data_IF_335841998768
#
_entry.id   IF_335841998768
#
_cell.length_a   1.000
_cell.length_b   1.000
_cell.length_c   1.000
_cell.angle_alpha   90.00
_cell.angle_beta   90.00
_cell.angle_gamma   90.00
#
_symmetry.space_group_name_H-M   'P 1'
#
loop_
_entity.id
_entity.type
_entity.pdbx_description
1 polymer ?
#
# COMPACT_ATOMS: atom_id res chain seq x y z
N UNK A 1 -20.25 -5.48 11.13
CA UNK A 1 -19.23 -6.05 12.02
C UNK A 1 -18.73 -5.00 12.91
N UNK A 2 -18.41 -5.46 14.16
CA UNK A 2 -17.92 -4.75 15.31
C UNK A 2 -16.17 -4.66 14.84
N UNK A 3 -15.95 -3.35 15.15
CA UNK A 3 -14.23 -3.56 14.82
C UNK A 3 -13.80 -2.22 16.14
N UNK A 4 -12.84 -2.50 16.41
CA UNK A 4 -12.13 -2.19 17.51
C UNK A 4 -10.28 -1.71 16.42
N UNK A 5 -10.12 0.07 16.45
CA UNK A 5 -9.35 0.29 15.89
C UNK A 5 -8.32 1.00 17.13
N UNK A 6 -7.59 0.39 17.44
CA UNK A 6 -6.25 1.19 18.50
C UNK A 6 -5.30 1.79 17.88
N UNK A 7 -5.22 3.13 18.31
CA UNK A 7 -4.93 4.21 17.58
C UNK A 7 -5.23 5.16 16.61
N UNK A 8 -5.27 6.43 17.20
CA UNK A 8 -6.01 7.28 16.33
C UNK A 8 -5.10 8.02 15.48
N UNK A 9 -4.06 7.96 15.19
CA UNK A 9 -3.19 8.92 14.17
C UNK A 9 -3.39 8.55 12.84
N UNK A 10 -2.38 9.10 12.14
CA UNK A 10 -2.64 9.10 10.84
C UNK A 10 -3.01 7.71 10.16
N UNK A 11 -2.40 6.68 10.58
CA UNK A 11 -2.70 5.68 10.01
C UNK A 11 -4.08 4.87 10.41
N UNK A 12 -4.43 5.16 11.87
CA UNK A 12 -5.81 4.57 12.30
C UNK A 12 -6.83 5.26 11.74
N UNK A 13 -6.72 6.85 11.31
CA UNK A 13 -7.37 7.61 10.54
C UNK A 13 -8.08 7.54 9.50
N UNK A 14 -6.34 6.86 8.61
CA UNK A 14 -7.25 6.16 7.20
C UNK A 14 -7.30 5.26 6.98
N UNK A 15 -7.28 3.96 7.89
CA UNK A 15 -8.20 2.97 8.03
C UNK A 15 -9.72 3.41 8.54
N UNK A 16 -10.43 4.15 9.40
CA UNK A 16 -11.48 4.33 9.70
C UNK A 16 -12.01 5.52 8.99
N UNK A 17 -11.59 6.29 7.71
CA UNK A 17 -11.78 6.68 6.92
C UNK A 17 -12.45 5.61 5.86
N UNK A 18 -11.81 4.66 5.64
CA UNK A 18 -12.58 3.69 4.67
C UNK A 18 -13.14 2.29 5.06
N UNK A 19 -13.32 2.20 7.01
CA UNK A 19 -14.20 1.34 7.63
C UNK A 19 -16.04 1.97 7.47
N UNK A 20 -15.67 3.39 7.99
CA UNK A 20 -17.16 4.23 7.96
C UNK A 20 -17.42 4.10 6.62
N UNK A 21 -17.47 3.74 5.38
CA UNK A 21 -18.12 3.73 4.26
C UNK A 21 -19.13 2.29 4.40
N UNK A 22 -18.69 1.61 5.17
CA UNK A 22 -19.39 -0.31 5.33
C UNK A 22 -20.21 0.09 6.50
N UNK A 23 -21.19 -0.96 6.76
CA UNK A 23 -22.13 -0.78 7.58
C UNK A 23 -21.52 -1.68 8.73
N UNK A 24 -20.23 -0.83 9.67
CA UNK A 24 -19.44 -1.27 10.37
C UNK A 24 -20.11 -0.16 12.02
N UNK A 25 -19.99 -0.95 12.87
CA UNK A 25 -19.80 0.18 14.41
C UNK A 25 -18.42 -0.22 14.81
N UNK A 26 -17.78 1.01 15.18
CA UNK A 26 -16.25 1.24 14.93
C UNK A 26 -15.95 1.74 16.40
N UNK A 27 -15.20 1.24 16.71
CA UNK A 27 -14.39 1.94 18.41
C UNK A 27 -13.28 2.42 18.24
N UNK A 28 -12.59 3.20 18.26
CA UNK A 28 -11.35 3.94 18.26
C UNK A 28 -10.70 4.43 19.95
N UNK A 29 -9.88 3.36 20.29
CA UNK A 29 -9.10 3.94 21.32
C UNK A 29 -7.55 4.33 21.13
N UNK A 30 -7.33 5.66 21.70
CA UNK A 30 -6.13 5.98 21.70
C UNK A 30 -5.79 7.12 23.01
N UNK A 31 -4.69 7.43 23.54
CA UNK A 31 -4.48 7.90 24.76
C UNK A 31 -4.19 9.47 24.60
N UNK A 32 -4.27 9.79 23.72
CA UNK A 32 -4.15 11.21 23.04
C UNK A 32 -5.94 11.79 22.55
N UNK A 33 -6.28 12.52 23.56
CA UNK A 33 -7.68 13.19 23.42
C UNK A 33 -8.01 13.93 22.32
N UNK A 34 -6.86 14.33 21.36
CA UNK A 34 -7.10 15.36 20.33
C UNK A 34 -7.29 14.74 19.43
N UNK A 35 -7.07 13.41 18.98
CA UNK A 35 -6.75 12.32 17.93
C UNK A 35 -8.44 12.34 17.91
N UNK A 36 -8.90 11.66 19.12
CA UNK A 36 -10.24 11.11 19.38
C UNK A 36 -10.99 12.01 19.06
N UNK A 37 -11.11 13.71 19.77
CA UNK A 37 -11.51 14.72 19.05
C UNK A 37 -11.93 14.65 17.36
N UNK A 38 -10.59 15.12 16.72
CA UNK A 38 -10.47 14.61 15.63
C UNK A 38 -11.43 13.88 14.76
N UNK A 39 -11.11 13.01 15.22
CA UNK A 39 -11.62 11.55 14.66
C UNK A 39 -13.35 11.36 14.55
N UNK A 40 -13.52 11.47 15.80
CA UNK A 40 -15.38 11.64 16.02
C UNK A 40 -15.80 12.84 15.45
N UNK A 41 -15.10 13.87 15.23
CA UNK A 41 -15.97 15.33 14.46
C UNK A 41 -16.00 15.06 13.13
N UNK A 42 -14.98 13.88 12.25
CA UNK A 42 -15.06 13.46 11.03
C UNK A 42 -16.21 12.56 10.75
N UNK A 43 -15.70 11.27 11.52
CA UNK A 43 -16.47 9.99 11.40
C UNK A 43 -17.25 9.80 12.55
N UNK A 44 -18.44 9.12 12.14
CA UNK A 44 -19.15 8.39 13.05
C UNK A 44 -18.42 6.96 13.94
N UNK A 45 -17.70 7.19 14.77
CA UNK A 45 -17.04 6.09 16.21
C UNK A 45 -17.59 6.48 17.28
N UNK A 46 -17.12 5.57 17.85
CA UNK A 46 -17.16 5.79 19.19
C UNK A 46 -15.81 6.04 19.95
N UNK A 47 -14.91 7.11 20.32
CA UNK A 47 -14.11 7.25 20.95
C UNK A 47 -13.79 6.46 22.49
N UNK A 48 -12.89 5.91 22.90
CA UNK A 48 -12.51 5.51 23.94
C UNK A 48 -11.19 6.04 24.50
N UNK A 49 -10.99 7.20 25.15
CA UNK A 49 -10.13 7.57 25.73
C UNK A 49 -8.99 6.49 26.67
N UNK A 50 -7.73 6.23 26.37
CA UNK A 50 -6.86 5.06 26.90
C UNK A 50 -5.63 4.70 26.46
N UNK A 51 -5.16 3.90 27.36
CA UNK A 51 -3.79 2.75 26.65
C UNK A 51 -4.41 1.98 26.27
N UNK A 52 -4.61 1.53 24.82
CA UNK A 52 -5.21 0.59 24.14
C UNK A 52 -4.47 -0.86 24.57
N UNK A 53 -3.39 -1.11 25.20
CA UNK A 53 -2.33 -2.20 25.75
C UNK A 53 -2.92 -1.94 27.31
N UNK A 54 -3.77 -1.49 27.52
CA UNK A 54 -4.21 -2.13 28.86
C UNK A 54 -5.90 -3.09 28.98
N UNK A 55 -5.77 -3.63 29.36
CA UNK A 55 -6.97 -5.03 29.85
C UNK A 55 -8.39 -4.07 29.99
N UNK A 56 -8.26 -3.33 30.95
CA UNK A 56 -9.69 -2.76 31.25
C UNK A 56 -10.10 -1.34 30.16
N UNK A 57 -9.15 -1.00 29.54
CA UNK A 57 -9.64 -0.34 28.51
C UNK A 57 -10.15 -1.25 27.30
N UNK A 58 -9.60 -2.21 26.42
CA UNK A 58 -9.95 -3.23 25.62
C UNK A 58 -11.45 -3.78 26.81
N UNK A 59 -11.90 -3.94 27.80
CA UNK A 59 -13.24 -4.26 28.41
C UNK A 59 -13.97 -3.38 28.27
N UNK A 60 -13.58 -2.14 28.45
CA UNK A 60 -14.97 -0.68 28.30
C UNK A 60 -15.07 -1.03 26.78
N UNK A 61 -14.63 -1.07 25.60
CA UNK A 61 -14.75 -1.34 24.42
C UNK A 61 -15.84 -2.73 23.96
N UNK A 62 -16.09 -3.55 25.37
CA UNK A 62 -17.14 -4.64 25.28
C UNK A 62 -15.89 -5.18 23.83
N UNK A 63 -14.65 -5.85 24.06
CA UNK A 63 -13.99 -6.31 23.21
C UNK A 63 -14.08 -7.61 22.69
N UNK A 64 -14.68 -8.20 23.48
CA UNK A 64 -15.65 -9.81 23.43
C UNK A 64 -16.46 -10.05 22.17
N UNK A 65 -16.84 -8.76 21.93
CA UNK A 65 -17.79 -9.02 20.91
C UNK A 65 -17.54 -8.54 19.66
N UNK A 66 -16.39 -8.15 19.90
CA UNK A 66 -15.45 -7.27 18.37
C UNK A 66 -14.85 -8.67 17.48
N UNK A 67 -15.48 -8.34 16.26
CA UNK A 67 -15.04 -9.24 15.07
C UNK A 67 -13.58 -9.30 14.48
N UNK A 68 -13.28 -7.95 14.81
CA UNK A 68 -12.37 -7.59 14.44
C UNK A 68 -11.45 -6.24 15.24
N UNK A 69 -10.08 -6.22 15.26
CA UNK A 69 -9.51 -5.73 15.99
C UNK A 69 -8.02 -5.18 15.69
N UNK A 70 -7.90 -4.28 15.17
CA UNK A 70 -6.67 -3.19 14.34
C UNK A 70 -5.82 -2.44 15.53
N UNK A 71 -4.61 -3.28 15.63
CA UNK A 71 -3.33 -2.50 16.11
C UNK A 71 -2.41 -1.88 15.94
N UNK A 72 -2.43 -0.74 15.68
CA UNK A 72 -1.88 0.62 14.25
C UNK A 72 -1.64 1.75 15.46
N UNK A 73 -0.81 1.33 16.68
CA UNK A 73 -0.24 2.61 17.48
C UNK A 73 1.39 2.92 16.46
N UNK A 74 2.12 3.85 17.27
CA UNK A 74 3.09 3.67 16.75
C UNK A 74 4.23 3.03 16.99
N UNK A 75 3.71 2.11 18.15
CA UNK A 75 5.01 1.32 18.62
C UNK A 75 4.66 -0.38 18.25
N UNK A 76 5.72 -0.89 17.62
CA UNK A 76 5.31 -2.53 17.42
C UNK A 76 5.21 -2.90 18.92
N UNK A 77 5.80 -3.30 19.19
CA UNK A 77 5.84 -3.91 21.03
C UNK A 77 4.41 -3.92 21.72
N UNK A 78 3.59 -2.64 21.65
CA UNK A 78 2.40 -2.03 21.78
C UNK A 78 1.21 -3.14 21.28
N UNK A 79 1.70 -2.69 19.53
CA UNK A 79 0.75 -3.36 19.04
C UNK A 79 0.85 -4.96 18.90
N UNK A 80 1.93 -5.80 18.93
CA UNK A 80 1.65 -7.08 19.62
C UNK A 80 1.12 -7.38 20.89
N UNK A 81 1.44 -6.85 21.73
CA UNK A 81 0.63 -6.91 23.34
C UNK A 81 -0.92 -6.78 23.39
N UNK A 82 -1.02 -5.11 22.29
CA UNK A 82 -2.41 -5.62 22.25
C UNK A 82 -3.16 -6.40 21.54
N UNK A 83 -2.86 -7.30 20.50
CA UNK A 83 -3.23 -8.66 19.83
C UNK A 83 -2.97 -9.89 20.61
N UNK A 84 -2.15 -9.69 21.40
CA UNK A 84 -2.09 -10.64 22.89
C UNK A 84 -3.25 -10.56 23.60
N UNK A 85 -3.24 -9.26 24.17
CA UNK A 85 -4.54 -9.20 25.10
C UNK A 85 -5.91 -9.27 24.47
N UNK A 86 -6.26 -8.84 23.16
CA UNK A 86 -7.47 -9.40 22.34
C UNK A 86 -7.81 -10.93 22.08
N UNK A 87 -6.59 -11.29 22.34
CA UNK A 87 -6.57 -13.06 22.16
C UNK A 87 -6.65 -13.52 23.39
N UNK A 88 -6.10 -13.28 24.05
CA UNK A 88 -5.91 -14.29 25.47
C UNK A 88 -7.16 -13.82 26.23
N UNK A 89 -7.65 -12.68 26.53
CA UNK A 89 -8.97 -12.28 27.61
C UNK A 89 -10.20 -11.99 26.81
N UNK A 90 -10.03 -11.78 25.83
CA UNK A 90 -11.44 -11.27 24.94
C UNK A 90 -11.90 -12.12 23.76
N UNK A 91 -10.73 -13.50 23.31
CA UNK A 91 -11.00 -14.25 22.11
C UNK A 91 -11.91 -13.75 20.79
N UNK A 92 -10.70 -12.26 20.57
CA UNK A 92 -11.12 -11.53 19.39
C UNK A 92 -10.81 -12.18 18.12
N UNK A 93 -11.77 -13.00 17.15
CA UNK A 93 -11.58 -13.42 16.28
C UNK A 93 -10.24 -13.08 15.23
N UNK A 94 -10.19 -12.21 14.88
CA UNK A 94 -9.31 -11.18 14.04
C UNK A 94 -8.55 -10.25 14.73
N UNK A 95 -7.18 -10.28 14.38
CA UNK A 95 -6.01 -9.22 14.93
C UNK A 95 -5.27 -9.16 13.70
N UNK A 96 -5.17 -7.61 13.39
CA UNK A 96 -4.20 -6.91 12.70
C UNK A 96 -3.40 -6.05 13.43
N UNK A 97 -2.26 -6.32 13.18
CA UNK A 97 -0.91 -5.70 13.60
C UNK A 97 -0.27 -4.62 12.77
N UNK A 98 -0.22 -3.62 13.10
CA UNK A 98 1.43 -2.50 12.07
C UNK A 98 2.65 -2.97 12.89
N UNK A 99 3.62 -3.41 12.08
CA UNK A 99 5.07 -3.48 12.45
C UNK A 99 5.62 -3.24 11.28
N UNK A 100 6.19 -2.17 11.68
CA UNK A 100 7.31 -1.42 10.96
C UNK A 100 8.78 -1.66 10.80
N UNK A 101 9.40 -2.49 12.22
CA UNK A 101 10.37 -3.08 11.93
C UNK A 101 11.13 -3.71 11.26
N UNK A 102 11.98 -3.84 10.57
CA UNK A 102 12.44 -4.88 9.55
C UNK A 102 12.91 -6.53 10.48
N UNK A 103 13.47 -6.29 11.50
CA UNK A 103 13.96 -6.84 12.58
C UNK A 103 13.00 -7.85 13.25
N UNK A 104 11.60 -7.61 13.17
CA UNK A 104 10.61 -8.43 13.38
C UNK A 104 9.56 -9.15 12.22
N UNK A 105 10.28 -8.42 10.92
CA UNK A 105 9.86 -8.63 9.72
C UNK A 105 10.41 -9.66 8.89
N UNK A 106 11.68 -9.97 9.58
CA UNK A 106 12.89 -11.64 9.34
C UNK A 106 11.76 -12.86 8.85
N UNK A 107 11.89 -13.73 7.84
CA UNK A 107 11.62 -14.82 7.28
C UNK A 107 11.61 -15.49 8.36
N UNK A 108 13.12 -15.46 9.09
CA UNK A 108 13.77 -16.93 9.97
C UNK A 108 12.73 -16.42 11.23
N UNK A 109 12.04 -15.51 11.92
CA UNK A 109 10.86 -15.23 12.85
C UNK A 109 9.60 -15.32 12.60
N UNK A 110 9.18 -15.64 11.08
CA UNK A 110 7.61 -15.86 10.67
C UNK A 110 6.92 -16.92 11.13
N UNK A 111 8.10 -17.89 12.38
CA UNK A 111 6.87 -18.43 13.06
C UNK A 111 6.63 -18.06 14.70
N UNK A 112 6.95 -16.78 14.71
CA UNK A 112 6.82 -16.16 16.01
C UNK A 112 4.94 -16.18 16.07
N UNK A 113 4.64 -15.22 14.75
CA UNK A 113 2.90 -14.99 14.70
C UNK A 113 2.39 -16.00 14.10
N UNK A 114 1.44 -16.94 15.34
CA UNK A 114 0.62 -17.32 15.27
C UNK A 114 -0.20 -17.28 16.65
N UNK A 115 -1.40 -18.47 16.42
CA UNK A 115 -1.90 -18.32 18.22
C UNK A 115 -1.56 -18.73 19.04
N UNK A 116 -0.75 -19.69 19.24
CA UNK A 116 0.23 -20.46 19.79
C UNK A 116 1.41 -19.09 20.90
N UNK A 117 1.72 -18.50 19.81
CA UNK A 117 3.20 -17.16 20.14
C UNK A 117 2.55 -16.14 20.38
N UNK A 118 2.54 -15.11 19.46
CA UNK A 118 1.86 -13.95 18.76
C UNK A 118 0.73 -13.70 18.14
N UNK A 119 -0.27 -13.60 18.47
CA UNK A 119 -1.50 -13.91 18.13
C UNK A 119 -2.30 -12.94 17.06
N UNK A 120 -1.26 -12.72 15.96
CA UNK A 120 -1.78 -11.76 14.93
C UNK A 120 -1.38 -12.41 13.12
N UNK A 121 -3.20 -12.69 12.96
CA UNK A 121 -3.50 -12.87 11.55
C UNK A 121 -2.85 -12.30 10.59
N UNK A 122 -2.56 -10.69 10.46
CA UNK A 122 -2.10 -10.25 9.51
C UNK A 122 -1.28 -9.04 9.90
N UNK A 123 0.08 -9.08 9.55
CA UNK A 123 0.82 -7.86 9.93
C UNK A 123 1.14 -6.58 8.30
N UNK A 124 0.38 -5.33 8.65
CA UNK A 124 0.66 -4.34 7.86
C UNK A 124 1.63 -3.67 8.20
N UNK A 125 2.58 -3.11 7.22
CA UNK A 125 3.53 -2.04 7.29
C UNK A 125 3.50 -0.97 6.08
N UNK A 126 2.90 -0.13 6.82
CA UNK A 126 2.63 1.39 5.75
C UNK A 126 3.75 1.45 5.09
N UNK A 127 5.04 1.50 5.89
CA UNK A 127 6.31 1.87 5.59
C UNK A 127 7.14 1.08 4.29
N UNK A 128 7.04 -0.08 4.73
CA UNK A 128 7.47 -0.65 3.36
C UNK A 128 6.43 -0.65 2.78
N UNK A 129 4.92 -0.81 2.49
CA UNK A 129 4.73 -0.66 1.52
C UNK A 129 4.80 0.64 0.57
N UNK A 130 4.87 1.76 1.11
CA UNK A 130 5.32 2.50 0.11
C UNK A 130 6.71 2.15 -0.29
N UNK A 131 7.84 1.91 0.85
CA UNK A 131 9.11 1.76 -0.22
C UNK A 131 9.25 1.11 -0.89
N UNK A 132 8.17 0.07 -1.20
CA UNK A 132 8.25 -1.39 -2.35
C UNK A 132 7.68 -0.58 -3.56
N UNK A 133 6.79 0.23 -3.66
CA UNK A 133 5.92 1.06 -4.34
C UNK A 133 6.71 1.92 -4.84
N UNK A 134 7.68 2.49 -4.42
CA UNK A 134 8.91 3.56 -4.96
C UNK A 134 9.84 2.89 -5.86
N UNK A 135 10.28 1.57 -5.40
CA UNK A 135 11.38 0.73 -5.68
C UNK A 135 10.85 0.23 -7.01
N UNK A 136 9.19 0.20 -7.16
CA UNK A 136 8.46 -0.29 -8.48
C UNK A 136 8.61 0.79 -9.45
N UNK A 137 8.47 1.81 -9.23
CA UNK A 137 8.59 3.09 -10.40
C UNK A 137 9.59 4.04 -10.47
N UNK A 138 10.67 2.99 -9.65
CA UNK A 138 12.52 2.83 -10.18
C UNK A 138 13.08 2.07 -10.75
N UNK A 139 12.21 1.20 -10.99
CA UNK A 139 12.69 -0.23 -11.62
C UNK A 139 11.70 0.18 -12.54
N UNK A 140 10.75 0.45 -13.44
CA UNK A 140 10.08 1.06 -14.17
C UNK A 140 9.71 1.79 -14.43
N UNK A 141 10.39 2.79 -15.20
CA UNK A 141 10.89 3.90 -15.61
C UNK A 141 9.99 4.59 -16.78
N UNK A 142 9.10 5.67 -16.64
CA UNK A 142 7.88 5.83 -17.63
C UNK A 142 6.94 5.45 -17.24
N UNK A 143 6.40 4.22 -16.05
CA UNK A 143 5.25 3.98 -15.66
C UNK A 143 5.09 4.98 -14.32
N UNK A 144 3.46 5.37 -14.39
CA UNK A 144 3.16 6.33 -13.19
C UNK A 144 2.44 5.56 -12.12
N UNK A 145 2.25 4.27 -12.60
CA UNK A 145 2.08 2.93 -10.88
C UNK A 145 2.21 2.14 -11.88
N UNK A 146 2.74 0.86 -10.85
CA UNK A 146 2.91 -1.08 -11.18
C UNK A 146 2.56 -1.38 -10.14
N UNK A 147 1.36 -2.21 -10.20
CA UNK A 147 0.94 -3.15 -9.30
C UNK A 147 0.92 -4.52 -9.82
N UNK A 148 1.79 -5.51 -8.65
CA UNK A 148 1.63 -6.57 -8.91
C UNK A 148 0.60 -7.70 -8.80
N UNK A 149 0.30 -8.29 -9.38
CA UNK A 149 -0.52 -9.45 -9.54
C UNK A 149 -0.30 -10.76 -9.58
N UNK A 150 -1.42 -11.70 -9.67
CA UNK A 150 -0.72 -13.30 -9.63
C UNK A 150 0.44 -13.68 -9.48
N UNK A 151 0.60 -13.21 -7.95
CA UNK A 151 1.92 -13.52 -7.11
C UNK A 151 3.25 -12.75 -7.80
N UNK A 152 3.15 -12.13 -8.80
CA UNK A 152 3.78 -11.19 -9.65
C UNK A 152 4.06 -11.47 -10.88
N UNK A 153 3.64 -12.50 -11.26
CA UNK A 153 3.60 -13.34 -12.38
C UNK A 153 3.08 -12.23 -14.01
N UNK A 154 2.13 -11.35 -13.40
CA UNK A 154 1.58 -10.09 -13.90
C UNK A 154 1.64 -8.89 -13.40
N UNK A 155 1.28 -7.92 -13.91
CA UNK A 155 1.47 -6.45 -13.59
C UNK A 155 0.30 -6.06 -13.96
N UNK A 156 -0.57 -5.14 -13.27
CA UNK A 156 -1.01 -3.97 -13.72
C UNK A 156 -0.35 -2.60 -13.75
N UNK A 157 -0.22 -1.83 -15.36
CA UNK A 157 0.55 -0.80 -15.00
C UNK A 157 -0.12 0.37 -15.46
N UNK A 158 -0.12 1.31 -14.69
CA UNK A 158 -0.90 3.08 -15.22
C UNK A 158 0.65 3.78 -15.99
N UNK A 159 0.13 4.16 -17.25
CA UNK A 159 0.81 4.43 -18.06
C UNK A 159 0.28 5.98 -17.89
N UNK A 160 0.61 7.18 -18.31
CA UNK A 160 -0.05 8.21 -18.81
C UNK A 160 1.38 8.77 -19.89
N UNK A 161 -0.18 9.22 -21.53
CA UNK A 161 0.17 9.01 -21.87
C UNK A 161 0.73 10.32 -22.40
N UNK A 162 1.37 10.86 -23.39
CA UNK A 162 2.58 12.26 -23.97
C UNK A 162 2.34 12.07 -25.28
N UNK A 163 2.50 13.43 -25.92
CA UNK A 163 2.56 13.57 -27.02
C UNK A 163 3.59 13.31 -28.07
N UNK A 164 4.75 12.02 -27.41
CA UNK A 164 5.43 11.34 -27.90
C UNK A 164 4.59 9.19 -28.09
N UNK A 165 3.78 9.49 -27.65
CA UNK A 165 3.64 7.91 -27.69
C UNK A 165 3.10 7.79 -29.11
N UNK A 166 3.33 7.01 -29.71
CA UNK A 166 3.16 6.49 -31.04
C UNK A 166 1.55 5.51 -31.05
N UNK A 167 1.53 5.41 -30.30
CA UNK A 167 0.10 4.79 -29.98
C UNK A 167 -1.59 5.29 -29.57
N UNK A 168 -1.36 6.78 -29.84
CA UNK A 168 -1.82 7.49 -29.98
C UNK A 168 -2.85 8.11 -31.00
N UNK A 169 -3.95 8.21 -30.95
CA UNK A 169 -4.69 8.13 -32.54
C UNK A 169 -5.31 7.01 -33.50
N UNK A 170 -4.75 5.81 -32.63
CA UNK A 170 -4.61 4.33 -33.18
C UNK A 170 -5.99 4.00 -32.57
N UNK A 171 -6.85 3.31 -33.73
CA UNK A 171 -8.00 2.96 -32.55
C UNK A 171 -7.70 1.45 -32.31
N UNK A 172 -7.94 0.86 -31.23
CA UNK A 172 -7.23 -0.16 -30.49
C UNK A 172 -7.65 -1.56 -31.10
N UNK A 173 -8.24 -1.38 -32.25
CA UNK A 173 -8.16 -3.01 -32.85
C UNK A 173 -6.81 -3.03 -34.00
N UNK A 174 -6.41 -1.83 -33.90
CA UNK A 174 -5.28 -1.80 -35.21
C UNK A 174 -3.98 -1.69 -34.39
N UNK A 175 -4.14 -1.98 -33.04
CA UNK A 175 -2.88 -1.77 -32.13
C UNK A 175 -1.88 -3.04 -32.91
N UNK A 176 -2.56 -4.00 -32.78
CA UNK A 176 -1.86 -5.63 -33.06
C UNK A 176 -1.50 -5.85 -34.31
N UNK A 177 -1.52 -4.88 -35.08
CA UNK A 177 -1.07 -4.43 -36.18
C UNK A 177 0.36 -3.36 -36.26
N UNK A 178 0.09 -2.23 -35.14
CA UNK A 178 0.76 -1.33 -35.32
C UNK A 178 2.42 -1.49 -33.99
N UNK A 179 2.09 -2.77 -33.05
CA UNK A 179 2.73 -2.98 -32.09
C UNK A 179 2.41 -4.30 -31.96
N UNK A 180 2.90 -5.50 -33.21
CA UNK A 180 2.49 -7.01 -33.02
C UNK A 180 2.88 -7.83 -31.58
N UNK A 181 3.66 -7.02 -30.74
CA UNK A 181 4.68 -7.79 -29.91
C UNK A 181 4.00 -7.28 -28.61
N UNK A 182 3.04 -6.33 -28.61
CA UNK A 182 1.94 -5.64 -27.68
C UNK A 182 0.76 -6.51 -27.40
N UNK A 183 1.62 -7.49 -25.87
CA UNK A 183 0.71 -8.82 -25.31
C UNK A 183 -0.04 -8.31 -24.13
N UNK A 184 -0.80 -6.94 -24.47
CA UNK A 184 -1.50 -6.54 -23.26
C UNK A 184 -3.22 -6.38 -23.33
N UNK A 185 -3.87 -6.51 -21.92
CA UNK A 185 -5.43 -6.29 -21.70
C UNK A 185 -5.09 -5.03 -21.35
N UNK A 186 -6.24 -4.22 -22.12
CA UNK A 186 -6.40 -2.78 -21.46
C UNK A 186 -7.87 -3.15 -20.35
N UNK A 187 -7.33 -2.58 -18.77
CA UNK A 187 -8.59 -2.66 -18.03
C UNK A 187 -9.23 -1.45 -18.35
N UNK A 188 -9.03 -0.01 -18.09
CA UNK A 188 -9.70 1.45 -18.22
C UNK A 188 -9.00 2.39 -18.50
N UNK A 189 -9.21 3.39 -19.33
CA UNK A 189 -8.69 4.53 -19.70
C UNK A 189 -9.23 5.99 -18.81
N UNK A 190 -8.61 6.48 -18.19
CA UNK A 190 -8.87 7.78 -17.51
C UNK A 190 -8.22 9.69 -18.25
N UNK A 191 -9.44 9.80 -18.61
CA UNK A 191 -9.57 10.90 -19.41
C UNK A 191 -10.51 12.01 -18.93
N UNK A 192 -10.09 13.18 -18.83
CA UNK A 192 -10.60 14.24 -18.25
C UNK A 192 -11.27 14.04 -17.24
N UNK A 193 -11.13 13.21 -15.90
CA UNK A 193 -11.36 12.62 -14.80
C UNK A 193 -12.33 11.49 -14.86
N UNK A 194 -12.87 11.31 -16.09
CA UNK A 194 -13.66 10.27 -16.54
C UNK A 194 -13.05 8.67 -16.57
N UNK A 195 -13.65 7.54 -15.72
CA UNK A 195 -12.74 6.28 -15.97
C UNK A 195 -13.84 5.53 -16.92
N UNK A 196 -13.51 5.09 -17.98
CA UNK A 196 -14.34 4.32 -19.06
C UNK A 196 -13.28 3.16 -19.63
N UNK A 197 -14.47 2.02 -19.90
CA UNK A 197 -13.42 0.87 -20.26
C UNK A 197 -13.83 1.40 -21.70
N UNK A 198 -12.27 0.87 -22.44
CA UNK A 198 -12.32 1.09 -23.95
C UNK A 198 -12.89 -0.06 -24.61
N UNK A 199 -13.60 0.57 -25.94
CA UNK A 199 -14.17 -0.55 -26.77
C UNK A 199 -12.81 -0.28 -28.06
N UNK A 200 -13.16 -1.82 -28.87
CA UNK A 200 -11.92 -1.78 -29.95
C UNK A 200 -12.03 -0.68 -30.97
N UNK A 201 -12.79 0.17 -31.32
CA UNK A 201 -12.95 1.64 -32.10
C UNK A 201 -12.62 2.38 -31.46
N UNK A 202 -12.58 2.66 -30.22
CA UNK A 202 -11.29 3.89 -29.38
C UNK A 202 -10.26 3.60 -29.69
N UNK A 203 -9.89 5.58 -29.56
CA UNK A 203 -8.59 6.01 -29.71
C UNK A 203 -8.15 6.54 -28.38
N UNK A 204 -6.79 5.86 -27.94
CA UNK A 204 -5.83 6.54 -27.10
C UNK A 204 -5.68 8.17 -27.72
N UNK A 205 -5.58 8.90 -26.66
CA UNK A 205 -5.18 10.39 -26.96
C UNK A 205 -4.01 10.94 -25.39
N UNK A 206 -3.59 12.08 -25.69
CA UNK A 206 -2.71 12.48 -25.52
C UNK A 206 -3.10 13.24 -24.02
N UNK A 207 -2.54 12.48 -22.75
CA UNK A 207 -3.10 13.28 -21.58
C UNK A 207 -4.01 11.73 -20.97
N UNK A 208 -4.00 10.85 -21.88
CA UNK A 208 -4.79 9.69 -21.10
C UNK A 208 -3.61 8.89 -20.24
N UNK A 209 -4.44 8.29 -18.87
CA UNK A 209 -4.06 7.52 -18.27
C UNK A 209 -4.44 6.68 -18.07
N UNK A 210 -4.07 5.36 -18.47
CA UNK A 210 -4.26 3.67 -18.93
C UNK A 210 -3.82 3.04 -18.14
N UNK A 211 -4.67 1.99 -17.57
CA UNK A 211 -4.36 0.85 -17.33
C UNK A 211 -4.61 -0.17 -17.54
N UNK A 212 -3.41 -0.89 -17.79
CA UNK A 212 -3.04 -2.58 -18.50
C UNK A 212 -2.77 -3.63 -17.95
N UNK A 213 -3.07 -4.62 -18.30
CA UNK A 213 -2.54 -5.69 -17.46
C UNK A 213 -1.73 -6.01 -18.75
N UNK A 214 -0.52 -6.62 -18.34
CA UNK A 214 1.41 -7.23 -18.70
C UNK A 214 1.55 -8.50 -17.79
N UNK A 215 2.32 -8.99 -19.21
CA UNK A 215 3.17 -10.15 -18.42
C UNK A 215 4.37 -9.84 -17.76
N UNK A 216 4.53 -10.24 -16.47
CA UNK A 216 5.61 -9.65 -15.78
C UNK A 216 7.30 -9.56 -17.14
N UNK A 217 7.31 -10.32 -17.58
CA UNK A 217 8.81 -10.70 -18.44
C UNK A 217 8.20 -9.64 -19.97
N UNK A 218 6.92 -9.06 -20.00
CA UNK A 218 6.92 -7.99 -20.93
C UNK A 218 6.47 -6.60 -21.02
N UNK A 219 6.87 -5.97 -19.61
CA UNK A 219 6.51 -5.04 -18.67
C UNK A 219 7.50 -4.05 -19.33
N UNK A 220 8.85 -4.10 -19.70
CA UNK A 220 10.11 -3.24 -20.30
C UNK A 220 9.65 -3.10 -21.49
N UNK A 221 9.34 -3.87 -22.82
CA UNK A 221 8.70 -3.73 -24.10
C UNK A 221 7.76 -3.42 -24.15
N UNK A 222 6.36 -3.56 -22.95
CA UNK A 222 5.53 -2.65 -23.19
C UNK A 222 5.67 -1.37 -22.74
N UNK A 223 6.48 -0.99 -21.93
CA UNK A 223 6.93 0.77 -21.85
C UNK A 223 7.30 1.36 -23.06
N UNK A 224 8.13 0.40 -23.88
CA UNK A 224 8.94 0.75 -24.81
C UNK A 224 7.90 0.80 -25.97
N UNK A 225 6.84 0.60 -26.78
CA UNK A 225 6.10 0.10 -27.34
C UNK A 225 5.24 1.25 -27.01
N UNK A 226 4.88 2.18 -25.98
CA UNK A 226 4.80 3.31 -26.04
C UNK A 226 4.62 4.34 -25.81
N UNK A 227 6.30 4.33 -26.41
CA UNK A 227 7.14 5.30 -26.20
C UNK A 227 7.63 6.11 -25.08
N UNK A 228 7.54 5.53 -24.05
CA UNK A 228 7.98 6.32 -22.89
C UNK A 228 9.27 5.49 -21.96
N UNK A 229 9.81 5.21 -22.94
CA UNK A 229 11.07 4.55 -21.93
C UNK A 229 11.86 5.92 -21.68
N UNK A 230 12.01 6.04 -20.58
CA UNK A 230 13.34 6.99 -20.36
C UNK A 230 14.31 6.21 -20.07
N UNK A 231 15.58 7.28 -19.64
CA UNK A 231 16.99 6.55 -18.88
C UNK A 231 16.76 6.05 -18.00
N UNK A 232 17.27 4.92 -17.61
CA UNK A 232 18.02 4.90 -16.09
C UNK A 232 18.13 5.97 -15.38
N UNK A 233 17.73 6.43 -14.51
CA UNK A 233 18.30 7.36 -13.45
C UNK A 233 19.71 7.14 -13.10
N UNK A 234 20.61 7.86 -13.49
CA UNK A 234 21.80 7.56 -12.81
C UNK A 234 21.64 7.74 -11.64
N UNK A 235 21.10 8.97 -11.06
CA UNK A 235 21.28 9.44 -9.43
C UNK A 235 20.08 9.75 -8.81
N UNK A 236 19.81 8.90 -7.65
CA UNK A 236 18.68 8.90 -6.67
C UNK A 236 19.38 9.84 -5.80
N UNK A 237 18.34 11.10 -4.90
CA UNK A 237 18.51 11.95 -4.07
C UNK A 237 17.16 11.29 -3.23
N UNK A 238 17.45 10.79 -2.21
CA UNK A 238 16.54 10.76 -1.01
C UNK A 238 16.37 11.82 0.56
N UNK A 239 15.81 13.10 0.60
CA UNK A 239 15.29 13.77 1.20
C UNK A 239 14.76 12.80 2.64
N UNK A 240 15.25 13.09 3.42
CA UNK A 240 14.88 12.77 4.96
C UNK A 240 15.97 11.18 5.19
N UNK A 241 15.57 10.90 6.57
CA UNK A 241 16.32 9.80 7.60
C UNK A 241 14.99 8.96 8.11
N UNK A 242 13.55 8.82 7.87
CA UNK A 242 12.53 7.73 8.28
C UNK A 242 12.94 6.52 7.83
N UNK A 243 12.67 5.47 8.47
CA UNK A 243 12.21 4.19 8.18
C UNK A 243 11.80 3.58 6.51
N UNK A 244 11.13 4.24 6.11
CA UNK A 244 10.76 4.54 4.23
C UNK A 244 12.48 4.83 3.41
N UNK A 245 13.00 5.91 4.46
CA UNK A 245 14.51 6.49 3.56
C UNK A 245 15.31 5.10 3.93
N UNK A 246 15.40 4.61 4.71
CA UNK A 246 16.21 3.38 5.42
C UNK A 246 16.25 2.49 4.33
N UNK A 247 14.63 1.77 4.14
CA UNK A 247 14.65 0.48 3.84
C UNK A 247 14.94 0.47 2.18
N UNK A 248 14.78 1.99 1.30
CA UNK A 248 14.78 2.34 0.58
C UNK A 248 16.17 2.16 -0.01
N UNK A 249 17.13 2.75 0.90
CA UNK A 249 18.59 3.19 0.47
C UNK A 249 19.29 1.09 0.88
N UNK A 250 18.67 0.37 1.64
CA UNK A 250 19.48 -0.85 1.72
C UNK A 250 19.25 -1.51 1.00
N UNK A 251 17.76 -1.49 0.15
CA UNK A 251 17.33 -2.47 -1.17
C UNK A 251 17.96 -1.83 -2.37
N UNK A 252 18.04 -0.68 -2.28
CA UNK A 252 18.74 -0.10 -3.61
C UNK A 252 20.51 -0.23 -3.79
N UNK A 253 20.65 -0.44 -3.04
CA UNK A 253 22.55 -1.11 -2.47
C UNK A 253 22.41 -2.48 -3.19
N UNK A 254 21.25 -3.40 -2.53
CA UNK A 254 21.56 -4.33 -3.35
C UNK A 254 20.83 -4.82 -4.60
N UNK A 255 20.40 -3.73 -5.17
CA UNK A 255 19.80 -4.07 -6.23
C UNK A 255 20.20 -3.12 -7.66
N UNK A 256 21.88 -4.46 -8.09
CA UNK A 256 22.31 -3.97 -8.98
C UNK A 256 22.01 -3.09 -10.26
N UNK A 257 20.81 -2.97 -10.82
CA UNK A 257 19.62 -2.86 -11.57
C UNK A 257 19.47 -1.18 -11.12
N UNK A 258 19.07 -1.12 -10.38
CA UNK A 258 18.59 0.16 -9.51
C UNK A 258 20.06 1.53 -9.16
N UNK A 259 20.97 1.85 -9.72
CA UNK A 259 21.97 2.93 -9.90
C UNK A 259 22.82 2.73 -8.21
N UNK A 260 23.78 3.36 -8.23
CA UNK A 260 24.96 3.35 -6.97
C UNK A 260 24.17 4.61 -6.05
N UNK A 261 23.72 4.45 -5.32
CA UNK A 261 23.56 5.71 -4.12
C UNK A 261 24.88 5.61 -3.31
N UNK A 262 25.05 7.45 -3.02
CA UNK A 262 26.29 7.40 -2.24
C UNK A 262 25.01 8.39 -1.07
N UNK A 263 25.12 7.79 0.01
CA UNK A 263 24.28 8.13 1.16
C UNK A 263 25.58 9.82 1.45
N UNK A 264 25.12 10.82 1.30
CA UNK A 264 25.61 11.62 2.26
C UNK A 264 25.43 12.22 3.30
N UNK A 265 25.59 11.45 4.81
CA UNK A 265 25.37 11.95 6.33
C UNK A 265 26.59 13.45 6.38
N UNK A 266 25.09 13.95 6.41
CA UNK A 266 25.15 15.44 6.61
C UNK A 266 25.36 15.23 8.55
N UNK A 267 26.66 15.42 9.18
CA UNK A 267 26.55 15.33 10.95
C UNK A 267 26.05 16.85 11.07
#
# INVERSE_FOLDING_TARGET
>A
MKIIVCGAGSVGRSIVSYLVKGNNDIVVIDDNQRYLDEISKEFDVLPVLGMPSHPDILERTDASRADLLLAVTDTDEVNMVICQIAHSLFNVPHKIARIDSEDFLDPLWATLYNENHLPIDQIISPNIAIAEAVLRILKFPGSSGILPVLGGKAYVLTLKLDAGCPLVRIPLMHLTRSAPDLDVAFINVLRDGNCEIPEMYDSLEVGDEINILVKADNVDETIREFGLERPTNERLVIFGGNSIANYLGQKIEHDDSIVSCRSEEHT
#
